data_IF_849563658203
#
_entry.id   IF_849563658203
#
_cell.length_a   1.000
_cell.length_b   1.000
_cell.length_c   1.000
_cell.angle_alpha   90.00
_cell.angle_beta   90.00
_cell.angle_gamma   90.00
#
_symmetry.space_group_name_H-M   'P 1'
#
loop_
_entity.id
_entity.type
_entity.pdbx_description
1 polymer ?
#
# COMPACT_ATOMS: atom_id res chain seq x y z
N UNK A 1 4.23 -23.92 -4.47
CA UNK A 1 5.13 -23.77 -5.53
C UNK A 1 6.23 -24.33 -6.04
N UNK A 2 6.27 -25.14 -7.29
CA UNK A 2 7.63 -26.39 -7.13
C UNK A 2 8.58 -25.90 -6.47
N UNK A 3 9.49 -26.79 -6.61
CA UNK A 3 10.78 -26.62 -6.39
C UNK A 3 11.55 -26.63 -7.53
N UNK A 4 11.78 -25.89 -8.56
CA UNK A 4 12.39 -25.60 -9.16
C UNK A 4 13.09 -24.62 -9.69
N UNK A 5 14.15 -25.02 -10.68
CA UNK A 5 15.58 -23.92 -10.88
C UNK A 5 14.80 -22.42 -11.44
N UNK A 6 14.00 -22.51 -12.30
CA UNK A 6 13.21 -21.65 -12.96
C UNK A 6 12.12 -21.03 -11.54
N UNK A 7 11.22 -21.82 -10.72
CA UNK A 7 10.59 -21.34 -9.79
C UNK A 7 11.58 -20.42 -8.52
N UNK A 8 13.13 -21.03 -8.84
CA UNK A 8 14.18 -20.26 -7.87
C UNK A 8 14.48 -19.37 -8.36
N UNK A 9 14.77 -18.72 -9.56
CA UNK A 9 14.98 -17.75 -10.09
C UNK A 9 14.06 -16.98 -9.97
N UNK A 10 12.76 -16.95 -10.41
CA UNK A 10 12.42 -15.69 -9.83
C UNK A 10 11.52 -15.94 -8.40
N UNK A 11 11.39 -16.49 -7.36
CA UNK A 11 11.55 -16.59 -5.82
C UNK A 11 12.30 -17.68 -5.26
N UNK A 12 13.34 -16.50 -5.21
CA UNK A 12 14.52 -17.18 -4.51
C UNK A 12 14.43 -17.15 -2.82
N UNK A 13 15.17 -18.29 -2.19
CA UNK A 13 14.88 -18.40 -0.90
C UNK A 13 15.61 -17.67 0.45
N UNK A 14 15.18 -18.17 1.46
CA UNK A 14 15.90 -17.07 2.27
C UNK A 14 17.53 -17.35 2.63
N UNK A 15 18.39 -16.03 2.46
CA UNK A 15 19.44 -16.25 2.85
C UNK A 15 20.49 -16.81 3.57
N UNK A 16 19.98 -17.62 4.44
CA UNK A 16 20.20 -17.93 6.09
C UNK A 16 20.20 -19.33 5.03
N UNK A 17 19.47 -19.72 4.75
CA UNK A 17 19.62 -21.38 4.15
C UNK A 17 20.18 -22.15 3.12
N UNK A 18 21.16 -23.04 3.60
CA UNK A 18 21.53 -23.80 2.97
C UNK A 18 21.38 -23.85 1.03
N UNK A 19 22.08 -23.70 0.35
CA UNK A 19 21.54 -24.63 -1.15
C UNK A 19 20.69 -25.88 -0.95
N UNK A 20 19.69 -26.07 -1.52
CA UNK A 20 19.27 -27.14 -1.17
C UNK A 20 18.28 -27.53 -0.52
N UNK A 21 17.53 -26.44 0.96
CA UNK A 21 17.31 -27.34 2.12
C UNK A 21 16.15 -25.45 2.41
N UNK A 22 16.27 -25.27 1.28
CA UNK A 22 14.58 -24.54 1.14
C UNK A 22 13.91 -24.05 0.30
N UNK A 23 12.55 -24.13 0.16
CA UNK A 23 11.38 -23.43 -1.03
C UNK A 23 11.61 -22.17 -1.40
N UNK A 24 11.23 -22.30 -2.81
CA UNK A 24 11.13 -20.75 -3.20
C UNK A 24 9.88 -20.26 -2.46
N UNK A 25 9.71 -18.61 -2.39
CA UNK A 25 9.12 -18.04 -1.27
C UNK A 25 8.60 -16.89 -2.30
N UNK A 26 7.32 -16.25 -2.24
CA UNK A 26 6.56 -15.44 -2.56
C UNK A 26 6.56 -14.71 -1.43
N UNK A 27 6.00 -13.37 -1.92
CA UNK A 27 4.67 -12.46 -1.51
C UNK A 27 3.66 -12.61 -2.28
N UNK A 28 2.40 -12.51 -1.29
CA UNK A 28 1.31 -12.29 -1.81
C UNK A 28 0.38 -11.52 -1.16
N UNK A 29 -0.37 -10.93 -2.20
CA UNK A 29 -1.34 -9.19 -1.94
C UNK A 29 -2.57 -9.41 -2.35
N UNK A 30 -3.50 -9.80 -1.96
CA UNK A 30 -4.92 -10.21 -2.46
C UNK A 30 -5.73 -9.25 -1.87
N UNK A 31 -6.92 -8.64 -2.85
CA UNK A 31 -7.56 -7.52 -2.30
C UNK A 31 -9.00 -8.96 -2.40
N UNK A 32 -9.77 -8.66 -1.16
CA UNK A 32 -10.74 -9.45 -0.58
C UNK A 32 -12.37 -8.51 -0.30
N UNK A 33 -13.14 -9.40 -0.90
CA UNK A 33 -14.61 -8.27 -0.70
C UNK A 33 -14.72 -8.35 1.21
N UNK A 34 -14.89 -7.54 1.93
CA UNK A 34 -15.05 -7.93 2.90
C UNK A 34 -16.27 -8.30 3.88
N UNK A 35 -17.57 -7.79 2.93
CA UNK A 35 -18.81 -8.60 2.74
C UNK A 35 -18.46 -10.23 2.61
N UNK A 36 -18.09 -10.71 1.59
CA UNK A 36 -18.06 -12.22 1.45
C UNK A 36 -17.02 -12.94 1.46
N UNK A 37 -15.98 -12.53 1.60
CA UNK A 37 -14.99 -13.03 1.81
C UNK A 37 -13.72 -13.68 0.38
N UNK A 38 -14.48 -13.16 -0.21
CA UNK A 38 -14.19 -13.53 -2.01
C UNK A 38 -12.61 -13.06 -2.23
N UNK A 39 -11.93 -13.40 -3.03
CA UNK A 39 -10.78 -12.79 -3.89
C UNK A 39 -10.82 -12.27 -4.81
N UNK A 40 -11.15 -10.50 -4.79
CA UNK A 40 -11.47 -9.87 -6.18
C UNK A 40 -9.99 -9.74 -7.07
N UNK A 41 -8.84 -9.88 -6.67
CA UNK A 41 -8.01 -9.83 -6.99
C UNK A 41 -6.42 -9.79 -6.64
N UNK A 42 -4.95 -10.52 -7.06
CA UNK A 42 -4.37 -10.82 -6.32
C UNK A 42 -3.37 -10.94 -6.94
N UNK A 43 -1.78 -10.24 -6.23
CA UNK A 43 -0.82 -9.90 -7.25
C UNK A 43 0.42 -10.96 -5.96
N UNK A 44 1.09 -12.04 -6.96
CA UNK A 44 2.15 -12.53 -6.30
C UNK A 44 3.50 -12.14 -6.86
N UNK A 45 4.30 -11.53 -5.53
CA UNK A 45 5.84 -11.67 -6.47
C UNK A 45 7.18 -12.57 -5.45
N UNK A 46 8.32 -11.74 -5.60
CA UNK A 46 9.23 -12.44 -5.23
C UNK A 46 9.49 -12.11 -3.17
N UNK A 47 9.64 -12.95 -2.46
CA UNK A 47 9.87 -12.16 -1.39
C UNK A 47 10.76 -11.16 -1.20
N UNK A 48 11.75 -11.19 -1.76
CA UNK A 48 13.59 -10.13 -1.89
C UNK A 48 13.62 -9.88 -2.88
N UNK A 49 14.06 -8.45 -3.02
CA UNK A 49 14.74 -7.98 -4.25
C UNK A 49 13.91 -6.36 -4.69
N UNK A 50 14.61 -5.89 -5.77
CA UNK A 50 13.87 -4.67 -6.27
C UNK A 50 12.33 -5.07 -6.65
N UNK A 51 10.95 -3.89 -6.42
CA UNK A 51 9.43 -4.34 -6.59
C UNK A 51 9.20 -5.37 -6.03
N UNK A 52 9.52 -6.34 -4.77
CA UNK A 52 8.95 -7.39 -4.54
C UNK A 52 8.12 -6.35 -2.79
N UNK A 53 8.15 -5.54 -3.07
CA UNK A 53 7.64 -4.91 -1.15
C UNK A 53 5.99 -4.63 -1.81
N UNK A 54 4.84 -4.75 -0.42
CA UNK A 54 3.71 -4.82 -0.89
C UNK A 54 2.98 -3.62 -1.33
N UNK A 55 3.54 -2.46 -1.07
CA UNK A 55 3.24 -1.51 -1.96
C UNK A 55 3.63 -1.49 -3.94
N UNK A 56 4.39 -2.34 -4.39
CA UNK A 56 4.73 -2.43 -5.43
C UNK A 56 3.71 -3.48 -6.24
N UNK A 57 3.19 -4.51 -5.14
CA UNK A 57 2.19 -5.53 -5.56
C UNK A 57 0.93 -4.97 -5.72
N UNK A 58 0.75 -3.97 -4.77
CA UNK A 58 -0.86 -3.26 -4.63
C UNK A 58 -0.67 -2.59 -5.86
N UNK A 59 0.31 -1.98 -6.24
CA UNK A 59 0.14 -1.50 -7.59
C UNK A 59 -0.17 -2.24 -8.98
N UNK A 60 -0.16 -3.54 -8.56
CA UNK A 60 -0.77 -4.50 -9.72
C UNK A 60 -2.20 -4.59 -9.77
N UNK A 61 -2.83 -4.61 -8.62
CA UNK A 61 -4.19 -4.78 -8.63
C UNK A 61 -4.92 -3.45 -8.24
N UNK A 62 -4.39 -2.44 -8.39
CA UNK A 62 -4.99 -0.58 -8.31
C UNK A 62 -6.27 -0.81 -9.06
N UNK A 63 -6.12 -1.21 -10.20
CA UNK A 63 -7.52 -1.67 -11.24
C UNK A 63 -8.74 -2.43 -11.05
N UNK A 64 -8.84 -3.30 -9.92
CA UNK A 64 -9.25 -3.54 -8.94
C UNK A 64 -10.06 -2.57 -7.88
N UNK A 65 -10.03 -1.65 -7.57
CA UNK A 65 -10.42 -0.46 -7.14
C UNK A 65 -11.39 0.87 -7.93
N UNK A 66 -12.38 -0.08 -7.90
CA UNK A 66 -13.48 1.03 -8.78
C UNK A 66 -13.88 2.18 -8.04
N UNK A 67 -14.61 3.37 -8.80
CA UNK A 67 -14.98 4.52 -8.45
C UNK A 67 -16.62 4.43 -7.42
N UNK A 68 -16.37 4.99 -5.90
CA UNK A 68 -16.98 4.20 -5.10
C UNK A 68 -17.15 3.15 -4.45
N UNK A 69 -15.80 2.75 -4.50
CA UNK A 69 -15.64 1.55 -3.39
C UNK A 69 -15.00 2.05 -2.10
N UNK A 70 -14.81 1.32 -1.23
CA UNK A 70 -14.16 1.84 0.21
C UNK A 70 -12.94 0.81 0.20
N UNK A 71 -12.00 1.10 0.44
CA UNK A 71 -10.73 0.26 0.47
C UNK A 71 -10.25 0.85 1.78
N UNK A 72 -10.38 -0.67 2.74
CA UNK A 72 -9.70 -1.05 3.99
C UNK A 72 -7.98 -1.78 3.93
N UNK A 73 -7.28 -0.88 4.79
CA UNK A 73 -5.74 -1.96 4.93
C UNK A 73 -5.26 -1.29 6.30
N UNK A 74 -3.95 -2.02 6.36
CA UNK A 74 -3.53 -1.28 7.51
C UNK A 74 -2.72 -0.18 7.10
N UNK A 75 -1.88 -0.22 7.99
CA UNK A 75 -0.59 1.34 8.18
C UNK A 75 -0.14 1.01 7.29
N UNK A 76 0.66 0.41 6.70
CA UNK A 76 1.66 -0.04 5.68
C UNK A 76 1.42 0.92 4.94
N UNK A 77 -0.49 1.08 4.50
CA UNK A 77 -1.32 1.42 3.17
C UNK A 77 -1.23 3.11 2.94
N UNK A 78 -0.79 3.54 4.41
CA UNK A 78 -0.73 5.24 4.88
C UNK A 78 -0.10 6.12 4.48
N UNK A 79 0.19 5.63 2.87
CA UNK A 79 1.10 6.53 1.94
C UNK A 79 0.75 7.84 1.63
N UNK A 80 1.10 9.01 1.30
CA UNK A 80 0.18 10.02 0.99
C UNK A 80 0.33 9.89 -0.81
N UNK A 81 0.87 9.46 -1.95
CA UNK A 81 1.00 9.29 -2.84
C UNK A 81 -0.24 8.17 -3.39
N UNK A 82 -0.40 6.86 -2.28
CA UNK A 82 -1.53 6.26 -2.22
C UNK A 82 -2.95 6.93 -2.19
N UNK A 83 -2.92 7.53 -0.95
CA UNK A 83 -4.39 8.27 -1.24
C UNK A 83 -4.33 9.39 -2.13
N UNK A 84 -3.57 9.91 -2.49
CA UNK A 84 -3.82 10.77 -4.17
C UNK A 84 -4.09 10.41 -4.55
N UNK A 85 -3.75 8.73 -5.14
CA UNK A 85 -4.22 7.95 -6.16
C UNK A 85 -5.66 7.18 -6.18
N UNK A 86 -5.75 7.08 -4.98
CA UNK A 86 -7.21 6.59 -4.60
C UNK A 86 -8.29 7.63 -4.95
N UNK A 87 -8.05 9.21 -4.53
CA UNK A 87 -8.82 9.89 -4.50
C UNK A 87 -9.00 10.20 -6.16
N UNK A 88 -7.82 10.40 -6.83
CA UNK A 88 -7.73 10.39 -8.42
C UNK A 88 -9.19 9.53 -8.64
N UNK A 89 -9.44 8.59 -8.33
CA UNK A 89 -10.17 7.27 -8.82
C UNK A 89 -11.74 6.97 -8.02
N UNK A 90 -11.71 7.87 -6.85
CA UNK A 90 -13.37 8.69 -6.72
C UNK A 90 -13.11 7.11 -5.78
N UNK A 91 -12.26 6.86 -4.83
CA UNK A 91 -12.05 5.53 -4.38
C UNK A 91 -11.76 6.29 -2.99
N UNK A 92 -12.86 5.81 -1.59
CA UNK A 92 -12.64 6.15 -0.31
C UNK A 92 -11.55 5.31 0.26
N UNK A 93 -10.53 5.60 1.23
CA UNK A 93 -9.83 4.84 1.86
C UNK A 93 -9.74 4.80 3.59
N UNK A 94 -9.45 3.78 4.12
CA UNK A 94 -9.75 3.60 5.62
C UNK A 94 -8.41 2.66 5.77
N UNK A 95 -6.94 3.50 6.49
CA UNK A 95 -5.83 2.71 6.74
C UNK A 95 -6.02 2.93 8.34
N UNK A 96 -5.20 1.90 9.02
CA UNK A 96 -4.98 2.35 10.19
C UNK A 96 -3.68 3.85 10.07
N UNK A 97 -3.93 4.15 11.00
CA UNK A 97 -2.45 4.99 11.34
C UNK A 97 -1.53 4.49 12.09
N UNK A 98 -0.52 5.47 11.09
CA UNK A 98 0.95 4.34 11.09
C UNK A 98 1.73 4.65 12.52
N UNK A 99 2.06 3.59 13.64
CA UNK A 99 2.91 3.81 14.59
C UNK A 99 3.71 5.46 15.14
N UNK A 100 4.15 5.31 14.61
CA UNK A 100 5.19 6.82 14.31
C UNK A 100 4.44 7.77 14.52
N UNK A 101 3.22 8.20 13.49
CA UNK A 101 2.05 8.88 13.61
C UNK A 101 1.42 9.28 14.65
N UNK A 102 0.82 7.99 15.17
CA UNK A 102 0.03 8.04 16.04
C UNK A 102 0.74 8.41 17.51
N UNK A 103 1.89 8.23 17.40
CA UNK A 103 2.54 9.45 18.71
C UNK A 103 2.55 10.63 18.80
N UNK A 104 2.38 11.31 17.80
CA UNK A 104 2.16 12.69 16.97
C UNK A 104 0.96 13.53 17.16
N UNK A 105 -0.40 12.35 17.13
CA UNK A 105 -1.71 12.92 16.30
C UNK A 105 -1.69 13.82 17.51
N UNK A 106 -2.30 14.98 17.66
CA UNK A 106 -2.52 16.04 18.30
C UNK A 106 -4.17 16.51 17.92
N UNK A 107 -4.88 16.19 18.57
CA UNK A 107 -6.35 16.47 18.58
C UNK A 107 -6.79 18.13 18.36
N UNK A 108 -6.09 18.82 18.41
CA UNK A 108 -6.03 20.30 18.90
C UNK A 108 -5.82 21.09 17.38
N UNK A 109 -5.19 20.03 16.48
CA UNK A 109 -4.81 20.75 15.17
C UNK A 109 -5.50 20.63 14.01
N UNK A 110 -6.31 21.33 13.23
CA UNK A 110 -6.93 20.78 12.15
C UNK A 110 -8.42 21.65 12.33
N UNK A 111 -9.39 20.65 11.72
CA UNK A 111 -10.65 20.99 12.25
C UNK A 111 -11.52 20.07 12.48
N UNK A 112 -12.22 20.42 14.25
CA UNK A 112 -12.31 18.87 15.22
C UNK A 112 -14.05 18.74 14.11
N UNK A 113 -14.29 17.37 13.97
CA UNK A 113 -15.29 16.79 13.26
C UNK A 113 -15.98 16.05 15.46
N UNK A 114 -15.60 16.04 15.80
CA UNK A 114 -15.69 15.24 17.76
C UNK A 114 -14.65 14.89 18.48
N UNK A 115 -14.85 14.57 19.28
CA UNK A 115 -14.11 13.75 20.48
C UNK A 115 -12.86 12.76 19.74
N UNK A 116 -11.83 13.16 19.87
CA UNK A 116 -11.00 12.73 19.21
C UNK A 116 -11.28 12.36 17.22
N UNK A 117 -11.93 13.16 16.87
CA UNK A 117 -12.15 13.20 14.84
C UNK A 117 -11.79 14.20 14.82
N UNK A 118 -10.98 15.14 14.07
CA UNK A 118 -10.43 15.74 13.04
C UNK A 118 -10.17 15.83 11.80
N UNK A 119 -10.65 16.77 11.49
CA UNK A 119 -9.44 16.72 9.63
C UNK A 119 -8.26 17.72 9.79
N UNK A 120 -7.20 17.12 9.44
CA UNK A 120 -5.94 17.69 9.32
C UNK A 120 -5.32 18.03 8.19
N UNK A 121 -4.94 18.65 7.52
CA UNK A 121 -3.92 19.23 6.31
C UNK A 121 -2.45 18.10 5.87
N UNK A 122 -2.80 17.32 5.08
CA UNK A 122 -1.69 16.44 5.04
C UNK A 122 -0.82 16.76 4.07
N UNK A 123 0.58 17.21 4.51
CA UNK A 123 1.45 17.90 3.55
C UNK A 123 1.86 16.85 1.97
N UNK A 124 2.41 17.19 1.46
CA UNK A 124 2.96 16.53 0.14
C UNK A 124 4.50 16.05 0.41
N UNK A 125 4.71 14.84 0.20
CA UNK A 125 6.08 14.31 0.33
C UNK A 125 6.80 14.93 -0.45
N UNK A 126 8.18 15.58 0.10
CA UNK A 126 9.20 16.19 -0.70
C UNK A 126 9.79 14.90 -1.90
N UNK A 127 10.24 13.50 -0.46
CA UNK A 127 10.17 12.64 -2.03
C UNK A 127 9.94 12.41 -2.51
N UNK A 128 9.81 12.28 -4.02
CA UNK A 128 8.94 11.54 -5.37
C UNK A 128 9.24 9.83 -5.36
N UNK A 129 8.10 9.25 -5.15
CA UNK A 129 8.33 7.61 -5.12
C UNK A 129 9.18 7.48 -6.55
N UNK A 130 10.14 6.05 -6.51
CA UNK A 130 10.70 5.79 -7.61
C UNK A 130 9.87 5.47 -8.49
N UNK A 131 8.51 5.26 -7.99
CA UNK A 131 7.60 4.38 -9.16
C UNK A 131 6.72 5.44 -10.02
N UNK A 132 6.81 6.64 -9.52
CA UNK A 132 5.67 7.67 -9.72
C UNK A 132 6.97 8.59 -11.28
N UNK A 133 6.08 9.12 -12.21
CA UNK A 133 6.36 9.57 -13.13
C UNK A 133 6.44 11.21 -12.37
N UNK A 134 7.80 12.16 -12.81
CA UNK A 134 8.28 13.28 -12.69
C UNK A 134 6.33 13.56 -12.87
N UNK A 135 5.73 14.19 -13.79
CA UNK A 135 4.89 14.46 -14.35
C UNK A 135 3.26 14.27 -13.49
N UNK A 136 2.98 12.83 -12.84
CA UNK A 136 2.28 12.64 -12.05
C UNK A 136 3.26 13.52 -10.86
N UNK A 137 4.34 13.09 -10.06
CA UNK A 137 4.54 14.06 -8.78
C UNK A 137 4.28 15.17 -9.03
N UNK A 138 4.61 15.80 -9.59
CA UNK A 138 4.21 17.28 -9.90
C UNK A 138 2.93 17.68 -10.18
N UNK A 139 1.80 17.21 -10.71
CA UNK A 139 0.15 17.45 -10.57
C UNK A 139 -0.29 16.74 -9.08
N UNK A 140 0.64 15.88 -8.64
CA UNK A 140 -0.35 15.52 -7.23
C UNK A 140 -0.46 17.08 -6.06
N UNK A 141 -1.60 17.62 -5.54
CA UNK A 141 -1.88 18.55 -4.94
C UNK A 141 -0.65 18.43 -3.60
N UNK A 142 -0.63 19.79 -3.15
CA UNK A 142 0.52 20.08 -2.46
C UNK A 142 0.08 19.55 -1.36
N UNK A 143 -1.25 19.81 -0.65
CA UNK A 143 -2.05 19.22 1.07
C UNK A 143 -2.98 18.49 0.22
N UNK A 144 -3.66 17.38 1.44
CA UNK A 144 -4.64 16.54 0.95
C UNK A 144 -5.38 16.65 2.52
N UNK A 145 -6.45 16.86 2.57
CA UNK A 145 -7.41 17.24 4.08
C UNK A 145 -7.84 15.58 4.19
N UNK A 146 -7.49 15.29 5.59
CA UNK A 146 -7.92 13.74 5.84
C UNK A 146 -8.01 13.69 7.63
N UNK A 147 -9.35 12.91 7.94
CA UNK A 147 -9.47 12.64 9.23
C UNK A 147 -8.38 12.24 10.13
#
# INVERSE_FOLDING_TARGET
MPDTKSSQTVFPQQGAQKAGLGFPICRLLAVSCLHTGVILNAAVGPFKGKGSDEQSLLRQVLDTFQKGSIVVGDAFFGAYFLWVEMIKRGVDVFFEQHGSCKRITDFGKGMALGKKDHLIDIPKSKIKPGWMTQKAYKNAPDNIINC
#
